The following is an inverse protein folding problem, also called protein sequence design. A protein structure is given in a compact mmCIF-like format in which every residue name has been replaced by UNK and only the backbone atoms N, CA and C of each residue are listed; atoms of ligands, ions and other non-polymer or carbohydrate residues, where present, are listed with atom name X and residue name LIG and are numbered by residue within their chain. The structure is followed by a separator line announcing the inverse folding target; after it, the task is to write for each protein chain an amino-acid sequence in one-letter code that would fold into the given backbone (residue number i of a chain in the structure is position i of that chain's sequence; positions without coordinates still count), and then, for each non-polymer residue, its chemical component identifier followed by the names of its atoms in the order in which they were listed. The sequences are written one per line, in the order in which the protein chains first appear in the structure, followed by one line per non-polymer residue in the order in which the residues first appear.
data_IF_548516945546
#
_entry.id   IF_548516945546
#
_cell.length_a   1.000
_cell.length_b   1.000
_cell.length_c   1.000
_cell.angle_alpha   90.00
_cell.angle_beta   90.00
_cell.angle_gamma   90.00
#
_symmetry.space_group_name_H-M   'P 1'
#
loop_
_entity.id
_entity.type
_entity.pdbx_description
1 polymer ?
#
# COMPACT_ATOMS: atom_id res chain seq x y z
N UNK A 1 34.13 -25.05 46.90
CA UNK A 1 34.20 -24.32 45.40
C UNK A 1 32.68 -24.18 45.26
N UNK A 2 31.50 -22.99 45.22
CA UNK A 2 30.54 -22.96 44.90
C UNK A 2 30.77 -22.36 43.20
N UNK A 3 30.47 -22.88 42.52
CA UNK A 3 30.00 -22.21 41.55
C UNK A 3 28.85 -21.56 41.43
N UNK A 4 28.80 -20.42 41.45
CA UNK A 4 27.73 -19.71 40.90
C UNK A 4 27.27 -19.22 39.47
N UNK A 5 26.40 -19.61 39.02
CA UNK A 5 25.95 -19.74 38.02
C UNK A 5 24.94 -18.11 37.65
N UNK A 6 25.68 -17.17 36.82
CA UNK A 6 24.81 -16.15 36.66
C UNK A 6 23.84 -16.26 35.75
N UNK A 7 22.79 -16.42 35.95
CA UNK A 7 21.38 -16.42 35.08
C UNK A 7 21.41 -14.66 34.14
N UNK A 8 22.18 -14.77 32.97
CA UNK A 8 21.82 -13.16 32.11
C UNK A 8 20.29 -13.77 31.94
N UNK A 9 19.74 -12.99 32.71
CA UNK A 9 18.51 -12.10 32.31
C UNK A 9 18.44 -11.61 30.75
N UNK A 10 17.45 -12.20 29.76
CA UNK A 10 17.70 -11.21 28.98
C UNK A 10 17.49 -9.74 29.19
N UNK A 11 18.05 -8.46 29.00
CA UNK A 11 17.63 -7.59 29.35
C UNK A 11 16.68 -7.06 28.31
N UNK A 12 15.04 -7.09 28.63
CA UNK A 12 14.03 -6.65 27.61
C UNK A 12 14.60 -5.45 26.81
N UNK A 13 15.07 -4.86 25.97
CA UNK A 13 15.09 -3.66 25.60
C UNK A 13 13.86 -2.59 25.64
N UNK A 14 13.48 -1.90 26.14
CA UNK A 14 12.25 -0.87 26.31
C UNK A 14 12.13 0.23 24.61
N UNK A 15 11.17 -0.18 24.11
CA UNK A 15 10.86 0.58 23.05
C UNK A 15 11.49 1.55 22.96
N UNK A 16 12.01 2.24 22.00
CA UNK A 16 12.41 3.70 21.76
C UNK A 16 11.31 4.49 21.27
N UNK A 17 11.46 5.82 21.05
CA UNK A 17 10.41 6.68 20.24
C UNK A 17 12.07 7.88 19.40
N UNK A 18 11.78 7.27 18.27
CA UNK A 18 12.45 8.10 17.24
C UNK A 18 11.53 8.97 16.47
N UNK A 19 12.19 9.99 16.53
CA UNK A 19 11.68 11.44 15.92
C UNK A 19 12.24 12.11 14.58
N UNK A 20 11.42 12.22 13.26
CA UNK A 20 11.82 12.61 11.85
C UNK A 20 11.32 13.53 11.73
N UNK A 21 11.58 14.83 11.44
CA UNK A 21 11.24 16.35 10.37
C UNK A 21 11.59 16.49 9.49
N UNK A 22 11.01 17.09 8.19
CA UNK A 22 11.67 17.82 7.46
C UNK A 22 12.50 18.99 7.74
N UNK A 23 12.70 19.76 8.79
CA UNK A 23 13.91 20.36 9.50
C UNK A 23 14.57 19.93 10.27
N UNK A 24 14.32 18.35 10.43
CA UNK A 24 16.31 17.62 11.45
C UNK A 24 17.11 18.23 10.71
N UNK A 25 17.76 17.21 11.33
CA UNK A 25 19.47 16.72 11.46
C UNK A 25 19.77 15.28 11.46
N UNK A 26 20.23 14.74 10.16
CA UNK A 26 20.55 12.79 10.65
C UNK A 26 21.65 12.93 11.40
N UNK A 27 22.67 13.85 11.83
CA UNK A 27 23.70 13.74 12.85
C UNK A 27 22.79 13.86 14.13
N UNK A 28 21.66 14.23 14.02
CA UNK A 28 21.33 14.39 15.34
C UNK A 28 20.74 13.20 16.25
N UNK A 29 20.26 13.19 17.52
CA UNK A 29 20.00 11.98 18.14
C UNK A 29 18.51 11.42 17.98
N UNK A 30 17.66 11.70 17.04
CA UNK A 30 16.16 11.11 17.22
C UNK A 30 15.16 12.15 18.25
N UNK A 31 15.35 12.78 19.08
CA UNK A 31 14.56 12.90 19.75
C UNK A 31 13.94 14.30 19.53
N UNK A 32 12.65 14.30 20.29
CA UNK A 32 11.40 15.28 19.45
C UNK A 32 12.18 16.97 19.59
N UNK A 33 13.06 17.35 20.24
CA UNK A 33 13.96 18.69 20.27
C UNK A 33 14.93 18.50 19.30
N UNK A 34 15.33 17.26 19.08
CA UNK A 34 16.80 17.05 17.94
C UNK A 34 16.26 15.89 16.65
N UNK A 35 15.32 16.65 16.42
CA UNK A 35 14.92 15.13 15.15
C UNK A 35 15.63 15.01 14.15
N UNK A 36 15.85 13.57 13.53
CA UNK A 36 16.23 13.38 12.50
C UNK A 36 15.91 13.98 10.79
N UNK A 37 16.79 14.10 10.38
CA UNK A 37 16.04 14.48 8.61
C UNK A 37 14.98 13.72 8.06
N UNK A 38 15.78 12.40 7.87
CA UNK A 38 15.37 11.39 6.80
C UNK A 38 15.22 10.03 8.00
N UNK A 39 13.80 9.15 6.77
CA UNK A 39 13.86 7.73 6.98
C UNK A 39 14.61 6.85 7.24
N UNK A 40 15.69 7.31 6.16
CA UNK A 40 16.69 6.08 6.18
C UNK A 40 17.45 6.28 7.69
N UNK A 41 18.42 7.39 8.25
CA UNK A 41 18.82 7.67 9.52
C UNK A 41 18.05 7.20 10.36
N UNK A 42 17.32 7.58 10.52
CA UNK A 42 15.72 6.82 11.82
C UNK A 42 15.77 5.02 11.60
N UNK A 43 15.76 4.93 10.46
CA UNK A 43 15.99 3.25 10.43
C UNK A 43 17.15 2.67 10.75
N UNK A 44 17.75 3.23 10.20
CA UNK A 44 19.71 2.96 11.26
C UNK A 44 19.40 2.12 12.45
N UNK A 45 18.90 3.22 13.24
CA UNK A 45 18.62 3.34 14.75
C UNK A 45 17.42 2.60 15.36
N UNK A 46 16.67 2.10 14.55
CA UNK A 46 15.07 1.20 14.87
C UNK A 46 15.22 0.12 15.06
N UNK A 47 14.91 -0.69 16.32
CA UNK A 47 14.94 -1.94 16.76
C UNK A 47 13.30 -2.39 16.45
N UNK A 48 13.11 -4.04 16.89
CA UNK A 48 12.03 -4.27 17.36
C UNK A 48 11.18 -4.05 17.73
N UNK A 49 9.94 -3.25 17.45
CA UNK A 49 8.59 -2.72 18.22
C UNK A 49 9.33 -1.66 18.76
N UNK A 50 10.17 -0.51 18.12
CA UNK A 50 10.24 0.67 18.51
C UNK A 50 9.24 1.66 17.29
N UNK A 51 9.06 2.71 17.56
CA UNK A 51 8.19 4.03 17.11
C UNK A 51 9.14 4.79 16.31
N UNK A 52 8.65 5.12 15.24
CA UNK A 52 9.24 6.59 14.30
C UNK A 52 8.20 7.30 14.15
N UNK A 53 8.79 8.47 14.68
CA UNK A 53 7.61 9.60 14.23
C UNK A 53 7.79 10.38 14.01
N UNK A 54 6.92 10.53 12.68
CA UNK A 54 7.23 11.91 11.72
C UNK A 54 6.55 13.22 12.17
N UNK A 55 7.02 14.36 12.05
CA UNK A 55 6.67 15.59 12.56
C UNK A 55 5.85 15.80 10.84
N UNK A 56 5.04 17.07 11.00
CA UNK A 56 4.03 17.51 10.16
C UNK A 56 4.82 18.42 9.23
N UNK A 57 4.71 18.14 8.40
CA UNK A 57 5.47 19.12 6.55
C UNK A 57 5.70 17.81 5.66
N UNK A 58 6.47 18.67 4.59
CA UNK A 58 6.56 17.58 3.35
C UNK A 58 8.48 17.11 3.20
N UNK A 59 8.12 15.94 3.11
CA UNK A 59 9.47 15.27 2.93
C UNK A 59 9.87 14.98 1.73
N UNK A 60 10.43 15.83 0.98
CA UNK A 60 10.83 15.59 -0.19
C UNK A 60 12.16 14.58 -0.95
N UNK A 61 11.48 13.74 -1.24
CA UNK A 61 12.49 12.23 -1.14
C UNK A 61 13.13 12.05 -2.61
N UNK A 62 14.31 11.79 -2.83
CA UNK A 62 15.33 12.07 -4.20
C UNK A 62 15.73 10.70 -3.89
N UNK A 63 16.28 9.86 -5.11
CA UNK A 63 16.93 8.80 -5.31
C UNK A 63 18.14 8.27 -4.46
N UNK A 64 18.82 9.10 -3.48
CA UNK A 64 20.20 8.87 -2.43
C UNK A 64 19.01 7.96 -1.10
N UNK A 65 17.66 8.42 -0.99
CA UNK A 65 17.02 7.97 0.23
C UNK A 65 16.97 6.81 -0.26
N UNK A 66 16.65 5.78 -1.68
CA UNK A 66 16.33 4.20 -1.59
C UNK A 66 17.20 3.17 -0.71
N UNK A 67 16.48 3.05 -0.04
CA UNK A 67 17.35 1.59 1.21
C UNK A 67 16.99 0.62 0.54
N UNK A 68 16.95 -0.03 -0.98
CA UNK A 68 16.86 -1.32 -1.12
C UNK A 68 16.57 -1.50 -2.62
N UNK A 69 18.06 -2.17 -3.28
CA UNK A 69 17.70 -2.71 -5.06
C UNK A 69 17.36 -3.91 -4.59
N UNK A 70 16.20 -4.62 -5.40
CA UNK A 70 15.81 -6.08 -5.71
C UNK A 70 15.66 -6.60 -7.11
N UNK A 71 15.98 -6.81 -7.92
CA UNK A 71 15.49 -7.38 -9.24
C UNK A 71 15.36 -6.00 -10.17
N UNK A 72 14.28 -6.02 -10.38
CA UNK A 72 13.55 -4.91 -11.12
C UNK A 72 12.65 -4.04 -9.96
N UNK A 73 13.01 -3.97 -8.88
CA UNK A 73 12.22 -2.78 -7.60
C UNK A 73 13.41 -2.06 -7.33
N UNK A 74 12.90 -1.07 -7.08
CA UNK A 74 13.71 0.86 -5.82
C UNK A 74 12.81 0.38 -4.93
N UNK A 75 12.72 -0.19 -3.81
CA UNK A 75 12.23 0.08 -2.43
C UNK A 75 12.76 1.30 -2.11
N UNK A 76 12.24 2.49 -1.85
CA UNK A 76 12.43 3.57 -1.60
C UNK A 76 12.76 3.40 0.13
N UNK A 77 11.33 3.28 1.26
CA UNK A 77 11.77 2.98 2.27
C UNK A 77 11.91 1.44 2.71
N UNK A 78 12.68 0.37 2.75
CA UNK A 78 12.49 -0.88 2.94
C UNK A 78 12.44 -0.94 4.35
N UNK A 79 11.14 -1.60 4.95
CA UNK A 79 10.62 -1.44 6.09
C UNK A 79 10.82 -3.43 6.70
N UNK A 80 11.56 -3.63 7.09
CA UNK A 80 12.36 -5.29 7.03
C UNK A 80 12.53 -5.31 8.74
N UNK A 81 12.06 -4.42 9.68
CA UNK A 81 12.52 -5.03 11.02
C UNK A 81 11.19 -5.22 11.50
N UNK A 82 10.87 -6.01 11.87
CA UNK A 82 9.80 -6.84 12.09
C UNK A 82 9.63 -6.52 13.66
N UNK A 83 8.42 -6.58 13.78
CA UNK A 83 7.89 -6.39 15.28
C UNK A 83 7.27 -7.60 15.79
N UNK A 84 6.59 -7.52 17.14
CA UNK A 84 5.65 -9.00 17.66
C UNK A 84 4.45 -8.63 17.83
N UNK A 85 3.67 -9.45 18.19
CA UNK A 85 1.81 -9.59 18.17
C UNK A 85 1.72 -8.26 19.27
N UNK A 86 2.81 -8.43 20.47
CA UNK A 86 2.77 -7.55 21.67
C UNK A 86 3.58 -5.83 21.25
N UNK A 87 3.89 -6.13 20.46
CA UNK A 87 4.84 -4.85 20.34
C UNK A 87 4.95 -4.63 18.78
N UNK A 88 4.44 -3.82 18.13
CA UNK A 88 4.82 -3.67 16.78
C UNK A 88 6.13 -2.66 16.67
N UNK A 89 6.64 -2.83 15.38
CA UNK A 89 7.70 -1.65 14.64
C UNK A 89 6.86 -1.01 14.13
N UNK A 90 6.49 0.66 14.45
CA UNK A 90 5.87 1.42 14.04
C UNK A 90 6.17 2.38 13.28
N UNK A 91 5.89 2.90 11.84
CA UNK A 91 6.12 4.57 11.76
C UNK A 91 4.47 5.34 11.55
N UNK A 92 4.71 6.40 11.78
CA UNK A 92 3.03 6.86 12.06
C UNK A 92 3.71 8.61 11.76
N UNK A 93 2.70 9.17 11.80
CA UNK A 93 2.73 10.96 11.81
C UNK A 93 2.24 11.03 13.18
N UNK A 94 3.04 12.05 13.71
CA UNK A 94 3.11 12.64 15.06
C UNK A 94 1.32 12.63 15.13
N UNK A 95 0.75 12.74 16.43
CA UNK A 95 -0.29 12.95 16.68
C UNK A 95 -0.61 14.30 16.45
N UNK A 96 -1.95 15.02 15.91
CA UNK A 96 -2.58 16.12 15.61
C UNK A 96 -1.66 16.45 14.31
N UNK A 97 -0.71 15.81 13.76
CA UNK A 97 0.01 16.63 12.82
C UNK A 97 -0.35 15.73 11.35
N UNK A 98 0.38 15.80 10.38
CA UNK A 98 0.19 14.59 9.37
C UNK A 98 1.18 14.98 7.76
N UNK A 99 2.10 14.83 7.86
CA UNK A 99 3.20 14.21 7.28
C UNK A 99 3.12 14.07 5.78
N UNK A 100 3.57 14.43 5.14
CA UNK A 100 3.48 14.43 3.54
C UNK A 100 5.12 13.68 2.96
N UNK A 101 4.60 12.19 2.24
CA UNK A 101 6.04 12.31 2.24
C UNK A 101 6.41 11.95 0.13
N UNK A 102 6.62 13.17 -0.38
CA UNK A 102 6.35 13.85 -1.95
C UNK A 102 7.43 13.23 -2.57
N UNK A 103 7.36 12.09 -3.28
CA UNK A 103 8.21 11.17 -4.52
C UNK A 103 8.53 11.73 -5.74
N UNK A 104 7.76 12.56 -5.82
CA UNK A 104 8.00 13.44 -7.28
C UNK A 104 9.76 13.75 -7.68
N UNK A 105 10.18 13.85 -7.08
CA UNK A 105 11.96 14.54 -7.56
C UNK A 105 12.55 12.76 -7.33
N UNK A 106 12.16 11.67 -7.31
CA UNK A 106 13.10 10.45 -7.88
C UNK A 106 12.91 10.20 -9.68
N UNK A 107 14.21 10.38 -9.56
CA UNK A 107 14.66 9.88 -11.12
C UNK A 107 14.57 8.04 -11.92
N UNK A 108 15.52 7.72 -10.51
CA UNK A 108 15.77 6.65 -10.99
C UNK A 108 15.61 5.73 -11.91
N UNK A 109 17.29 6.11 -13.25
CA UNK A 109 16.57 5.47 -14.20
C UNK A 109 15.73 4.45 -15.42
N UNK A 110 15.14 4.61 -15.10
CA UNK A 110 14.63 3.68 -16.46
C UNK A 110 14.22 2.31 -16.12
N UNK A 111 14.70 1.60 -14.73
CA UNK A 111 14.71 -0.12 -15.03
C UNK A 111 14.02 -0.01 -13.64
N UNK A 112 13.67 0.38 -12.89
CA UNK A 112 12.63 0.31 -11.63
C UNK A 112 11.47 0.57 -11.62
N UNK A 113 10.53 -0.96 -10.94
CA UNK A 113 8.96 -0.28 -10.22
C UNK A 113 9.75 0.50 -8.92
N UNK A 114 8.91 1.30 -8.59
CA UNK A 114 8.96 1.74 -7.49
C UNK A 114 8.14 1.16 -6.38
N UNK A 115 8.61 0.78 -5.28
CA UNK A 115 8.04 0.63 -3.85
C UNK A 115 8.04 1.68 -2.86
N UNK A 116 7.38 2.52 -2.95
CA UNK A 116 7.75 3.53 -1.92
C UNK A 116 7.74 3.00 -0.30
N UNK A 117 6.93 2.52 0.07
CA UNK A 117 7.04 2.11 1.46
C UNK A 117 6.95 0.33 1.01
N UNK A 118 7.70 -0.58 1.67
CA UNK A 118 7.86 -1.56 1.31
C UNK A 118 7.92 -2.46 2.36
N UNK A 119 7.26 -2.99 2.91
CA UNK A 119 6.79 -3.89 3.93
C UNK A 119 7.47 -5.03 3.89
N UNK A 120 8.40 -5.17 4.31
CA UNK A 120 9.04 -6.90 4.22
C UNK A 120 9.35 -7.23 5.30
N UNK A 121 8.44 -7.33 6.50
CA UNK A 121 8.50 -7.46 7.71
C UNK A 121 7.52 -7.76 8.13
N UNK A 122 7.41 -8.73 9.70
CA UNK A 122 6.25 -9.15 10.21
C UNK A 122 5.99 -8.04 11.50
N UNK A 123 4.26 -7.65 11.70
CA UNK A 123 3.78 -7.10 12.98
C UNK A 123 4.54 -5.58 12.44
N UNK A 124 4.38 -5.26 11.48
CA UNK A 124 4.55 -3.30 10.87
C UNK A 124 3.40 -3.21 11.49
N UNK A 125 3.42 -1.70 11.85
CA UNK A 125 2.11 -0.31 11.46
C UNK A 125 2.43 0.95 10.72
N UNK A 126 1.95 1.11 9.84
CA UNK A 126 2.13 2.44 9.32
C UNK A 126 0.72 3.27 9.35
N UNK A 127 0.88 4.39 10.33
CA UNK A 127 -0.40 5.10 10.33
C UNK A 127 -0.21 6.71 9.85
N UNK A 128 -1.10 7.45 9.56
CA UNK A 128 -1.19 8.94 9.62
C UNK A 128 -0.44 9.66 8.80
N UNK A 129 0.19 9.26 7.37
CA UNK A 129 0.30 10.35 6.66
C UNK A 129 0.35 10.06 5.27
N UNK A 130 0.60 11.04 4.18
CA UNK A 130 0.59 11.12 2.69
C UNK A 130 1.39 10.78 2.00
N UNK A 131 1.11 9.89 1.05
CA UNK A 131 2.11 9.50 0.10
C UNK A 131 1.45 10.39 -1.36
N UNK A 132 2.61 10.95 -1.96
CA UNK A 132 2.77 11.52 -2.92
C UNK A 132 3.57 11.18 -4.24
N UNK A 133 3.42 11.62 -5.60
CA UNK A 133 4.32 11.66 -6.60
C UNK A 133 5.00 10.44 -6.94
N UNK A 134 4.33 9.07 -6.35
CA UNK A 134 4.94 8.36 -6.71
C UNK A 134 5.47 7.98 -8.37
N UNK A 135 6.60 8.20 -8.78
CA UNK A 135 6.76 7.86 -10.64
C UNK A 135 6.49 6.60 -10.97
N UNK A 136 5.92 6.46 -12.46
CA UNK A 136 6.79 5.67 -13.30
C UNK A 136 7.74 5.79 -13.81
N UNK A 137 9.14 5.00 -14.34
CA UNK A 137 9.87 5.28 -15.12
C UNK A 137 10.43 4.35 -16.00
N UNK A 138 9.29 3.29 -16.11
CA UNK A 138 9.89 2.22 -17.44
C UNK A 138 8.62 2.73 -18.16
N UNK A 139 8.79 2.46 -19.61
CA UNK A 139 8.07 2.69 -21.17
C UNK A 139 7.18 1.45 -20.79
N UNK A 140 7.29 0.34 -21.09
CA UNK A 140 6.86 -1.15 -20.87
C UNK A 140 5.75 -0.99 -19.93
N UNK A 141 4.63 -2.44 -20.43
CA UNK A 141 3.64 -2.61 -19.26
C UNK A 141 4.30 -3.15 -17.48
N UNK A 142 4.06 -2.02 -16.69
CA UNK A 142 4.58 -1.58 -15.23
C UNK A 142 3.91 -0.92 -14.25
N UNK A 143 4.18 -1.37 -13.37
CA UNK A 143 3.52 -0.47 -12.16
C UNK A 143 4.36 -0.09 -11.20
N UNK A 144 4.31 0.84 -10.72
CA UNK A 144 4.59 1.41 -9.10
C UNK A 144 3.98 1.23 -8.42
N UNK A 145 4.15 1.23 -6.80
CA UNK A 145 3.07 1.20 -5.67
C UNK A 145 3.69 2.32 -4.97
N UNK A 146 2.63 2.49 -3.75
CA UNK A 146 2.82 3.38 -2.96
C UNK A 146 3.32 2.58 -1.39
N UNK A 147 2.35 1.79 -1.53
CA UNK A 147 2.55 0.39 -0.40
C UNK A 147 2.86 -0.46 -1.30
N UNK A 148 3.92 -1.47 -0.69
CA UNK A 148 4.12 -2.66 -1.51
C UNK A 148 4.40 -3.73 -0.49
N UNK A 149 3.62 -4.07 -0.48
CA UNK A 149 3.11 -5.32 0.97
C UNK A 149 3.35 -6.83 0.42
N UNK A 150 5.18 -7.29 0.38
CA UNK A 150 5.23 -8.66 -0.56
C UNK A 150 5.74 -9.66 0.42
N UNK A 151 5.91 -9.41 1.86
CA UNK A 151 6.98 -10.60 2.41
C UNK A 151 6.03 -10.47 4.02
N UNK A 152 5.51 -9.06 4.51
CA UNK A 152 5.16 -9.21 6.14
C UNK A 152 3.86 -9.67 5.97
N UNK A 153 3.81 -9.98 7.41
CA UNK A 153 2.05 -10.85 7.56
C UNK A 153 1.90 -9.80 9.42
N UNK A 154 0.52 -9.93 9.22
CA UNK A 154 0.32 -9.11 10.09
C UNK A 154 0.25 -7.57 10.90
N UNK A 155 0.26 -7.14 9.45
CA UNK A 155 0.99 -5.85 9.07
C UNK A 155 -0.74 -4.75 9.13
N UNK A 156 -0.53 -3.83 9.99
CA UNK A 156 -1.52 -2.47 9.89
C UNK A 156 -1.13 -1.84 9.01
N UNK A 157 -2.15 -0.94 8.36
CA UNK A 157 -1.74 0.47 7.34
C UNK A 157 -3.51 1.10 7.70
N UNK A 158 -2.89 2.11 8.36
CA UNK A 158 -4.21 2.84 8.99
C UNK A 158 -4.13 4.54 8.63
N UNK A 159 -5.08 5.20 8.08
CA UNK A 159 -5.07 6.48 8.25
C UNK A 159 -4.51 6.74 7.11
N UNK A 160 -3.55 6.78 6.18
CA UNK A 160 -2.96 6.63 5.18
C UNK A 160 -3.58 7.39 3.57
N UNK A 161 -3.18 8.30 3.20
CA UNK A 161 -3.61 8.57 2.29
C UNK A 161 -2.69 8.64 0.57
N UNK A 162 -3.22 7.65 -0.21
CA UNK A 162 -2.19 7.77 -1.54
C UNK A 162 -2.20 8.11 -2.46
N UNK A 163 -2.32 9.30 -3.02
CA UNK A 163 -2.64 9.78 -3.72
C UNK A 163 -2.03 11.08 -5.02
N UNK A 164 -2.54 11.55 -5.90
CA UNK A 164 -1.88 12.20 -7.26
C UNK A 164 -0.26 11.56 -7.62
N UNK A 165 -0.07 10.09 -7.44
CA UNK A 165 1.11 8.95 -8.15
C UNK A 165 0.51 8.66 -9.25
N UNK A 166 1.89 8.04 -9.88
CA UNK A 166 1.64 7.43 -11.50
C UNK A 166 1.43 5.83 -10.80
N UNK A 167 1.15 5.56 -9.43
CA UNK A 167 1.47 4.20 -8.94
C UNK A 167 -0.11 3.86 -8.55
N UNK A 168 0.00 2.47 -8.06
CA UNK A 168 -1.04 1.38 -7.36
C UNK A 168 -1.23 2.47 -5.78
N UNK A 169 -2.18 2.68 -5.18
CA UNK A 169 -2.02 3.25 -3.88
C UNK A 169 -1.30 2.05 -3.05
N UNK A 170 -2.27 0.94 -2.78
CA UNK A 170 -1.71 -0.37 -2.09
C UNK A 170 -2.06 -1.60 -2.66
N UNK A 171 -0.60 -2.82 -2.67
CA UNK A 171 -0.34 -3.57 -3.72
C UNK A 171 0.03 -4.56 -2.67
N UNK A 172 -0.52 -5.60 -2.82
CA UNK A 172 0.16 -6.62 -2.24
C UNK A 172 0.14 -8.32 -2.69
N UNK A 173 0.89 -8.85 -2.50
CA UNK A 173 1.27 -10.46 -3.22
C UNK A 173 1.67 -11.57 -2.37
N UNK A 174 1.95 -11.61 -1.03
CA UNK A 174 2.17 -12.34 0.02
C UNK A 174 2.17 -11.39 1.48
N UNK A 175 1.90 -12.52 2.41
CA UNK A 175 1.84 -12.09 3.47
C UNK A 175 0.27 -12.55 4.14
N UNK A 176 0.13 -12.84 5.93
CA UNK A 176 -1.16 -13.17 5.91
C UNK A 176 -1.98 -12.36 7.05
N UNK A 177 -3.16 -12.01 7.38
CA UNK A 177 -3.58 -11.08 8.01
C UNK A 177 -3.29 -10.08 8.44
N UNK A 178 -3.07 -9.28 7.45
CA UNK A 178 -2.96 -8.13 6.81
C UNK A 178 -3.84 -6.86 6.92
N UNK A 179 -4.53 -5.60 7.86
CA UNK A 179 -5.17 -4.93 7.71
C UNK A 179 -4.68 -4.23 7.17
N UNK A 180 -5.53 -3.56 6.27
CA UNK A 180 -5.72 -2.36 5.72
C UNK A 180 -7.20 -1.02 5.95
N UNK A 181 -6.62 0.14 6.76
CA UNK A 181 -8.31 0.45 7.29
C UNK A 181 -7.95 1.93 7.57
N UNK A 182 -8.87 2.72 7.09
CA UNK A 182 -9.29 3.78 6.90
C UNK A 182 -8.63 4.64 6.04
N UNK A 183 -7.96 4.21 5.34
CA UNK A 183 -7.18 4.34 3.92
C UNK A 183 -7.60 5.16 2.75
N UNK A 184 -7.22 5.96 1.96
CA UNK A 184 -7.63 6.42 0.86
C UNK A 184 -6.88 6.06 -0.25
N UNK A 185 -7.62 5.58 -1.60
CA UNK A 185 -6.30 6.16 -2.63
C UNK A 185 -6.78 6.34 -3.55
N UNK A 186 -6.83 7.96 -4.24
CA UNK A 186 -7.33 8.85 -5.41
C UNK A 186 -6.35 9.67 -6.03
N UNK A 187 -6.84 9.97 -7.39
CA UNK A 187 -6.31 10.46 -8.37
C UNK A 187 -5.26 9.40 -8.82
N UNK A 188 -4.87 8.45 -8.55
CA UNK A 188 -3.73 7.73 -9.32
C UNK A 188 -3.44 7.62 -10.67
N UNK A 189 -2.78 8.15 -11.78
CA UNK A 189 -3.59 7.93 -12.61
C UNK A 189 -1.27 7.99 -13.59
N UNK A 190 -1.15 6.84 -14.10
CA UNK A 190 0.06 6.49 -15.38
C UNK A 190 -0.19 6.59 -16.44
N UNK A 191 0.55 8.05 -16.82
CA UNK A 191 0.46 8.36 -18.44
C UNK A 191 1.78 8.30 -19.25
N UNK A 192 2.34 7.53 -18.27
CA UNK A 192 3.74 7.24 -18.95
C UNK A 192 4.45 6.26 -19.70
N UNK A 193 3.83 4.79 -18.82
CA UNK A 193 3.88 3.57 -19.34
C UNK A 193 3.31 3.11 -20.68
N UNK A 194 3.86 2.42 -21.48
CA UNK A 194 3.30 2.52 -23.13
C UNK A 194 2.23 1.14 -23.19
N UNK A 195 0.82 1.51 -23.52
CA UNK A 195 -0.03 0.88 -23.65
C UNK A 195 -0.74 0.20 -22.26
N UNK A 196 -0.68 1.31 -21.33
CA UNK A 196 -1.56 1.04 -19.82
C UNK A 196 -2.65 2.10 -20.05
N UNK A 197 -2.38 3.03 -20.47
CA UNK A 197 -3.21 4.43 -20.48
C UNK A 197 -4.03 4.65 -19.44
N UNK A 198 -3.40 4.43 -18.33
CA UNK A 198 -3.57 4.70 -17.14
C UNK A 198 -3.92 3.10 -16.30
N UNK A 199 -4.82 1.81 -17.07
CA UNK A 199 -4.56 0.72 -16.36
C UNK A 199 -3.70 0.34 -15.81
N UNK A 200 -3.19 -0.58 -14.94
CA UNK A 200 -3.00 -0.74 -13.75
C UNK A 200 -2.22 0.24 -12.83
N UNK A 201 -3.18 0.67 -12.88
CA UNK A 201 -3.03 1.82 -11.51
C UNK A 201 -4.19 1.90 -10.46
N UNK A 202 -4.65 0.93 -9.71
CA UNK A 202 -5.83 0.59 -8.64
C UNK A 202 -5.95 1.39 -7.40
N UNK A 203 -6.94 1.61 -7.11
CA UNK A 203 -6.82 1.91 -5.47
C UNK A 203 -5.83 1.03 -4.82
N UNK A 204 -6.41 0.13 -4.68
CA UNK A 204 -5.87 -1.41 -3.49
C UNK A 204 -5.91 -2.61 -4.34
N UNK A 205 -4.97 -3.29 -3.98
CA UNK A 205 -4.69 -4.31 -5.09
C UNK A 205 -3.90 -5.77 -3.90
N UNK A 206 -4.77 -6.92 -3.92
CA UNK A 206 -4.42 -7.91 -3.53
C UNK A 206 -4.51 -9.18 -4.09
N UNK A 207 -2.87 -9.57 -4.23
CA UNK A 207 -2.99 -10.66 -5.70
C UNK A 207 -2.08 -11.76 -4.85
N UNK A 208 -2.36 -12.42 -3.24
CA UNK A 208 -1.66 -12.85 -3.00
C UNK A 208 -1.39 -14.59 -3.61
N UNK A 209 -0.31 -14.95 -3.79
CA UNK A 209 0.07 -16.05 -4.46
C UNK A 209 0.56 -17.72 -3.86
N UNK A 210 -0.06 -17.29 -2.51
CA UNK A 210 -0.21 -18.70 -1.80
C UNK A 210 -1.11 -18.89 -1.22
N UNK A 211 -2.50 -20.21 -1.25
CA UNK A 211 -3.24 -20.49 -0.98
C UNK A 211 -3.34 -20.14 1.03
N UNK A 212 -2.16 -20.25 1.28
CA UNK A 212 -1.95 -19.96 2.75
C UNK A 212 -2.00 -18.35 3.39
N UNK A 213 -1.89 -17.86 2.03
CA UNK A 213 -2.09 -16.11 2.64
C UNK A 213 -2.62 -15.39 3.14
N UNK A 214 -3.52 -16.04 4.14
CA UNK A 214 -5.16 -15.95 4.23
C UNK A 214 -5.38 -14.61 5.12
N UNK A 215 -6.81 -14.04 5.70
CA UNK A 215 -6.97 -13.51 6.86
C UNK A 215 -6.97 -11.80 6.02
N UNK A 216 -6.27 -11.94 5.02
CA UNK A 216 -5.80 -10.15 4.43
C UNK A 216 -7.55 -9.36 4.66
N UNK A 217 -7.35 -8.22 5.26
CA UNK A 217 -8.71 -7.32 5.24
C UNK A 217 -8.56 -6.19 4.76
N UNK A 218 -9.50 -5.69 3.88
CA UNK A 218 -9.75 -3.85 3.14
C UNK A 218 -10.89 -3.85 4.40
N UNK A 219 -10.57 -2.57 5.18
CA UNK A 219 -11.78 -1.89 6.16
C UNK A 219 -11.78 -0.52 5.98
N UNK A 220 -13.16 0.03 5.24
CA UNK A 220 -13.03 1.72 5.86
C UNK A 220 -12.76 2.50 5.07
N UNK A 221 -11.79 1.71 3.84
CA UNK A 221 -11.17 2.35 2.92
C UNK A 221 -11.82 2.66 1.73
N UNK A 222 -11.33 3.94 0.97
CA UNK A 222 -12.18 4.94 -0.32
C UNK A 222 -11.04 4.84 -1.51
N UNK A 223 -11.50 4.49 -2.58
CA UNK A 223 -10.86 4.46 -3.78
C UNK A 223 -11.54 5.34 -4.90
N UNK A 224 -10.85 6.46 -5.13
CA UNK A 224 -11.66 7.15 -6.23
C UNK A 224 -10.91 7.88 -6.86
N UNK A 225 -11.56 7.96 -8.68
CA UNK A 225 -10.76 8.64 -9.75
C UNK A 225 -9.21 8.21 -9.42
N UNK A 226 -9.24 6.63 -9.23
CA UNK A 226 -7.74 5.92 -9.81
C UNK A 226 -8.18 5.85 -11.34
N UNK A 227 -6.80 5.52 -12.34
CA UNK A 227 -7.36 5.46 -13.45
C UNK A 227 -7.71 4.06 -13.91
N UNK A 228 -7.64 3.03 -13.18
CA UNK A 228 -8.04 1.70 -13.32
C UNK A 228 -9.41 1.26 -12.58
N UNK A 229 -8.60 0.04 -11.76
CA UNK A 229 -9.77 0.02 -10.45
C UNK A 229 -10.18 0.51 -9.38
N UNK A 230 -11.49 0.44 -8.24
CA UNK A 230 -11.04 0.61 -7.06
C UNK A 230 -10.39 -0.48 -6.04
N UNK A 231 -10.95 -1.43 -6.19
CA UNK A 231 -10.16 -2.53 -5.73
C UNK A 231 -10.14 -3.72 -6.68
N UNK A 232 -8.88 -4.25 -7.02
CA UNK A 232 -8.69 -5.42 -7.72
C UNK A 232 -7.81 -6.78 -6.63
N UNK A 233 -8.93 -7.73 -7.20
CA UNK A 233 -8.06 -9.32 -6.29
C UNK A 233 -7.67 -9.87 -7.74
N UNK A 234 -7.57 -9.69 -8.73
CA UNK A 234 -7.68 -10.61 -9.65
C UNK A 234 -6.23 -11.73 -9.67
N UNK A 235 -6.15 -12.94 -9.83
CA UNK A 235 -5.61 -13.93 -9.06
C UNK A 235 -4.89 -13.94 -8.28
N UNK A 236 -5.56 -13.76 -7.02
CA UNK A 236 -5.92 -13.95 -5.82
C UNK A 236 -6.06 -15.43 -5.03
N UNK A 237 -5.19 -16.15 -4.63
CA UNK A 237 -4.79 -17.53 -4.17
C UNK A 237 -5.43 -18.10 -2.87
N UNK A 238 -5.85 -16.69 -2.07
CA UNK A 238 -6.22 -16.52 -1.17
C UNK A 238 -7.41 -16.07 -0.93
N UNK A 239 -8.60 -16.20 0.16
CA UNK A 239 -9.57 -15.42 0.42
C UNK A 239 -9.38 -13.88 1.11
N UNK A 240 -9.73 -12.76 0.68
CA UNK A 240 -9.85 -11.47 0.88
C UNK A 240 -11.18 -11.04 1.35
N UNK A 241 -11.07 -9.90 2.80
CA UNK A 241 -12.44 -9.20 3.01
C UNK A 241 -12.71 -8.17 2.72
N UNK A 242 -13.26 -7.56 2.13
CA UNK A 242 -13.40 -6.07 2.08
C UNK A 242 -15.11 -5.75 2.50
N UNK A 243 -14.55 -4.94 3.52
CA UNK A 243 -15.42 -4.02 4.09
C UNK A 243 -15.94 -2.97 4.89
N UNK A 244 -17.11 -2.60 5.03
CA UNK A 244 -17.46 -0.93 4.52
C UNK A 244 -16.27 0.07 3.65
N UNK A 245 -16.19 -0.47 2.59
CA UNK A 245 -15.25 0.28 1.14
C UNK A 245 -16.53 1.38 0.69
N UNK A 246 -15.56 2.22 0.11
CA UNK A 246 -16.01 2.94 -1.02
C UNK A 246 -15.45 2.98 -2.55
N UNK A 247 -15.89 2.91 -3.40
CA UNK A 247 -15.05 2.90 -4.94
C UNK A 247 -16.06 3.62 -5.69
N UNK A 248 -15.64 4.96 -5.60
CA UNK A 248 -16.26 5.92 -6.41
C UNK A 248 -15.23 6.88 -7.61
N UNK A 249 -16.19 6.64 -8.92
CA UNK A 249 -15.54 7.63 -10.23
C UNK A 249 -14.22 6.65 -10.65
N UNK A 250 -13.67 5.57 -10.78
CA UNK A 250 -12.56 4.95 -11.23
C UNK A 250 -12.90 4.36 -11.86
N UNK A 251 -11.73 3.99 -13.07
CA UNK A 251 -11.51 4.00 -14.45
C UNK A 251 -11.78 5.07 -15.28
N UNK A 252 -11.04 6.57 -14.97
CA UNK A 252 -10.81 8.04 -15.65
C UNK A 252 -10.08 8.29 -15.32
N UNK A 253 -9.38 9.10 -16.51
CA UNK A 253 -8.19 10.24 -16.11
C UNK A 253 -8.28 11.14 -15.28
N UNK A 254 -7.64 11.62 -14.18
CA UNK A 254 -7.66 12.70 -13.57
C UNK A 254 -7.22 13.85 -14.50
N UNK A 255 -8.18 15.05 -14.80
CA UNK A 255 -8.02 15.77 -15.47
C UNK A 255 -7.01 17.10 -14.63
N UNK A 256 -6.16 18.00 -14.95
CA UNK A 256 -5.72 18.86 -14.61
C UNK A 256 -6.58 19.91 -14.08
N UNK A 257 -7.98 19.84 -14.22
CA UNK A 257 -8.89 20.70 -13.41
C UNK A 257 -10.32 19.96 -12.70
N UNK A 258 -9.63 19.66 -11.69
CA UNK A 258 -10.51 18.82 -11.06
C UNK A 258 -11.75 18.97 -9.77
N UNK A 259 -11.99 20.48 -10.56
CA UNK A 259 -13.14 21.47 -10.00
C UNK A 259 -14.69 21.12 -11.30
N UNK A 260 -13.97 20.61 -12.26
CA UNK A 260 -14.87 20.29 -13.75
C UNK A 260 -14.88 18.71 -13.73
N UNK A 261 -16.32 18.51 -12.92
CA UNK A 261 -16.78 17.05 -12.61
C UNK A 261 -17.46 16.59 -13.81
N UNK A 262 -17.58 17.27 -14.88
CA UNK A 262 -18.40 16.46 -16.03
C UNK A 262 -17.33 16.26 -17.45
N UNK A 263 -16.40 16.13 -17.52
CA UNK A 263 -15.14 15.65 -18.07
C UNK A 263 -15.05 14.52 -17.60
N UNK A 264 -15.33 13.33 -18.09
CA UNK A 264 -15.05 12.01 -17.86
C UNK A 264 -14.27 11.47 -18.51
N UNK A 265 -12.43 11.13 -18.82
CA UNK A 265 -11.89 10.80 -19.57
C UNK A 265 -11.71 9.36 -19.45
N UNK A 266 -12.14 8.13 -20.30
CA UNK A 266 -12.31 7.02 -19.98
C UNK A 266 -10.57 7.01 -19.89
N UNK A 267 -9.97 5.25 -19.23
CA UNK A 267 -8.64 5.52 -18.84
C UNK A 267 -8.87 3.53 -18.85
N UNK A 268 -8.26 3.03 -17.59
CA UNK A 268 -7.97 1.90 -17.29
C UNK A 268 -9.57 0.87 -17.56
N UNK A 269 -9.89 -0.43 -16.86
CA UNK A 269 -10.89 -1.26 -16.97
C UNK A 269 -11.90 0.03 -15.85
N UNK A 270 -12.15 0.39 -14.87
CA UNK A 270 -12.54 1.01 -13.91
C UNK A 270 -13.87 0.87 -13.44
N UNK A 271 -13.68 -0.77 -12.64
CA UNK A 271 -14.46 -1.46 -11.99
C UNK A 271 -14.18 -0.90 -10.03
N UNK A 272 -15.66 -0.67 -9.90
CA UNK A 272 -15.41 -0.44 -8.18
C UNK A 272 -14.77 -1.37 -7.21
N UNK A 273 -15.44 -2.69 -7.57
CA UNK A 273 -14.67 -3.76 -6.68
C UNK A 273 -14.91 -5.04 -7.66
N UNK A 274 -13.38 -5.27 -8.05
CA UNK A 274 -13.25 -6.19 -9.03
C UNK A 274 -12.67 -7.62 -8.37
N UNK A 275 -13.14 -9.02 -8.30
CA UNK A 275 -13.24 -9.79 -7.52
C UNK A 275 -12.79 -10.80 -7.95
N UNK A 276 -11.60 -11.34 -8.29
CA UNK A 276 -11.31 -12.81 -8.93
C UNK A 276 -10.79 -12.66 -9.93
N UNK A 277 -10.71 -13.48 -11.02
CA UNK A 277 -10.00 -13.22 -12.42
C UNK A 277 -9.47 -14.59 -13.54
N UNK A 278 -9.76 -16.12 -13.11
CA UNK A 278 -9.51 -16.70 -13.98
C UNK A 278 -10.51 -17.14 -14.96
N UNK A 279 -11.19 -16.95 -15.02
CA UNK A 279 -12.40 -17.94 -15.94
C UNK A 279 -11.83 -17.60 -17.55
N UNK A 280 -11.39 -16.62 -17.47
CA UNK A 280 -10.74 -16.03 -19.36
C UNK A 280 -10.04 -17.38 -19.74
N UNK A 281 -8.71 -17.26 -19.07
CA UNK A 281 -7.51 -18.15 -19.47
C UNK A 281 -6.85 -18.81 -18.00
N UNK A 282 -8.03 -20.06 -17.45
CA UNK A 282 -7.75 -20.82 -16.23
C UNK A 282 -6.11 -21.89 -16.51
N UNK A 283 -6.15 -21.91 -17.64
CA UNK A 283 -4.99 -22.66 -18.37
C UNK A 283 -3.32 -22.00 -18.22
N UNK A 284 -3.79 -20.54 -18.49
CA UNK A 284 -2.32 -19.29 -18.61
C UNK A 284 -1.94 -18.84 -17.47
N UNK A 285 -3.29 -19.08 -16.52
CA UNK A 285 -2.87 -18.49 -15.46
C UNK A 285 -2.89 -19.56 -14.64
N UNK A 286 -2.21 -19.54 -13.58
CA UNK A 286 -1.59 -20.28 -12.07
C UNK A 286 -3.42 -20.63 -11.11
N UNK A 287 -4.44 -21.15 -11.85
CA UNK A 287 -5.29 -21.29 -10.64
C UNK A 287 -5.01 -22.38 -9.93
N UNK A 288 -5.05 -22.30 -8.28
CA UNK A 288 -5.15 -22.98 -7.60
C UNK A 288 -6.31 -23.83 -7.72
N UNK A 289 -6.41 -25.35 -7.01
CA UNK A 289 -6.95 -26.44 -6.98
C UNK A 289 -8.46 -26.09 -6.72
N UNK A 290 -8.48 -25.54 -5.66
CA UNK A 290 -9.65 -24.99 -4.86
C UNK A 290 -9.43 -23.32 -5.30
N UNK A 291 -10.34 -22.65 -6.36
CA UNK A 291 -10.33 -21.30 -6.24
C UNK A 291 -11.03 -20.29 -5.10
N UNK A 292 -10.37 -19.73 -4.52
CA UNK A 292 -10.80 -18.97 -3.05
C UNK A 292 -12.06 -17.84 -3.27
N UNK A 293 -12.45 -18.31 -2.31
CA UNK A 293 -14.16 -17.18 -2.34
C UNK A 293 -13.49 -16.18 -1.61
N UNK A 294 -13.87 -14.64 -1.91
CA UNK A 294 -13.60 -13.55 -1.73
C UNK A 294 -15.13 -13.24 -0.97
N UNK A 295 -14.89 -12.24 0.24
CA UNK A 295 -15.93 -11.62 0.90
C UNK A 295 -16.19 -9.99 0.88
N UNK A 296 -16.90 -9.82 -0.18
CA UNK A 296 -17.09 -8.26 -0.38
C UNK A 296 -18.33 -7.55 0.25
N UNK A 297 -18.65 -6.79 1.15
CA UNK A 297 -19.45 -6.75 2.14
C UNK A 297 -19.85 -5.58 2.52
N UNK A 298 -21.33 -4.63 2.99
CA UNK A 298 -21.39 -3.12 3.41
C UNK A 298 -20.68 -2.01 2.22
N UNK A 299 -20.39 -2.26 1.37
CA UNK A 299 -19.36 -1.47 0.45
C UNK A 299 -20.69 -0.78 -0.68
N UNK A 300 -20.48 0.76 -1.21
CA UNK A 300 -20.77 1.16 -1.92
C UNK A 300 -19.99 1.10 -3.03
N UNK A 301 -19.99 0.86 -4.34
CA UNK A 301 -19.97 1.18 -5.50
C UNK A 301 -20.82 2.40 -6.44
N UNK A 302 -20.25 3.89 -6.95
CA UNK A 302 -21.16 4.49 -7.40
C UNK A 302 -20.45 4.77 -8.49
N UNK A 303 -20.87 5.44 -9.33
CA UNK A 303 -20.37 6.33 -10.93
C UNK A 303 -18.83 5.71 -10.94
N UNK A 304 -18.96 4.37 -11.20
CA UNK A 304 -17.24 4.14 -11.69
C UNK A 304 -17.59 3.72 -13.67
N UNK A 305 -16.49 3.94 -14.23
CA UNK A 305 -16.97 3.56 -15.15
C UNK A 305 -17.21 2.59 -15.81
N UNK A 306 -17.11 1.17 -15.45
CA UNK A 306 -17.50 -0.43 -15.60
C UNK A 306 -18.41 -0.46 -14.77
N UNK A 307 -18.10 -1.77 -13.72
CA UNK A 307 -18.94 -2.02 -13.34
C UNK A 307 -18.73 -1.78 -11.62
N UNK A 308 -19.69 -1.46 -11.10
CA UNK A 308 -19.64 -1.36 -9.20
C UNK A 308 -18.78 -2.88 -8.69
N UNK A 309 -19.69 -3.98 -9.08
CA UNK A 309 -19.28 -5.19 -8.16
C UNK A 309 -19.49 -6.05 -9.26
N UNK A 310 -17.64 -6.53 -9.59
CA UNK A 310 -17.46 -7.60 -10.79
C UNK A 310 -16.74 -8.57 -10.11
N UNK A 311 -17.31 -9.77 -10.60
CA UNK A 311 -16.57 -11.01 -10.14
C UNK A 311 -15.30 -11.32 -11.16
N UNK A 312 -15.10 -10.80 -12.63
CA UNK A 312 -14.13 -11.10 -13.33
C UNK A 312 -13.95 -12.58 -13.62
N UNK A 313 -14.90 -13.24 -14.18
CA UNK A 313 -14.96 -14.91 -14.36
C UNK A 313 -14.48 -15.45 -13.46
N UNK A 314 -14.87 -15.16 -11.92
CA UNK A 314 -13.76 -15.80 -10.83
C UNK A 314 -14.74 -17.25 -10.99
N UNK A 315 -14.41 -18.46 -10.83
CA UNK A 315 -14.27 -19.70 -11.34
C UNK A 315 -15.13 -20.59 -10.49
N UNK A 316 -14.90 -20.22 -8.54
CA UNK A 316 -15.89 -19.88 -7.45
C UNK A 316 -17.07 -18.54 -7.16
N UNK A 317 -17.63 -18.63 -6.94
CA UNK A 317 -18.95 -17.77 -6.64
C UNK A 317 -18.00 -16.79 -5.34
N UNK A 318 -17.70 -15.66 -5.56
CA UNK A 318 -17.74 -14.69 -4.55
C UNK A 318 -19.04 -14.73 -3.43
N UNK A 319 -18.61 -14.24 -2.04
CA UNK A 319 -19.40 -13.74 -1.26
C UNK A 319 -20.07 -12.43 -1.11
N UNK A 320 -20.75 -11.93 -1.63
CA UNK A 320 -21.43 -10.46 -1.96
C UNK A 320 -23.04 -10.24 -0.83
N UNK A 321 -22.61 -9.41 0.62
CA UNK A 321 -23.71 -9.05 1.48
C UNK A 321 -23.99 -7.36 1.60
N UNK A 322 -24.93 -7.42 1.60
CA UNK A 322 -25.36 -5.22 1.79
C UNK A 322 -24.34 -4.47 1.30
N UNK A 323 -24.64 -4.75 0.07
CA UNK A 323 -23.35 -4.04 -0.98
C UNK A 323 -24.64 -3.02 -1.67
N UNK A 324 -23.85 -2.12 -1.85
CA UNK A 324 -24.86 -1.00 -3.28
C UNK A 324 -24.12 -0.28 -3.90
N UNK A 325 -24.68 -1.07 -5.47
CA UNK A 325 -23.93 -0.43 -6.42
C UNK A 325 -24.69 0.41 -7.50
N UNK A 326 -24.64 1.42 -7.62
CA UNK A 326 -25.07 2.58 -8.27
C UNK A 326 -24.46 3.24 -9.29
N UNK A 327 -25.47 3.74 -10.05
CA UNK A 327 -24.86 4.28 -11.57
C UNK A 327 -23.43 3.97 -12.37
N UNK A 328 -23.07 2.69 -12.12
CA UNK A 328 -21.95 2.29 -12.57
C UNK A 328 -21.95 1.93 -14.21
#
# INVERSE_FOLDING_TARGET
LIFGLALLLPQLSQAKTIFVSPNGNDSANGTIEAPLASLPAAYQKVESGDTVYFRGGIYHITDEQVMKFHKNYAFVFALEKAGTASKRTCFMGYPGERPVFDFSALQLEGKYRIGAFYLGADYLHLRNFDIIGVPVRIKGHTQSECISARLGSYCIVENIAMHDNMAIGYYQTAGSYNLVQNCDAYNNYDDFSEGAYGGNVDGFGCHVQQTTDVGNVFRYCRAWRNSDDGFDLIHCFAPVEIDHCIAMYNGFRPTADFKNTTEFVSAGDGNGFKAGGWGMKPHVTRCPEKCPQHYVHHCLAYQNKANGIYSNHHLSGNKWEYNTSAMN
#
